data_IF_273672094664
#
_entry.id   IF_273672094664
#
_cell.length_a   1.000
_cell.length_b   1.000
_cell.length_c   1.000
_cell.angle_alpha   90.00
_cell.angle_beta   90.00
_cell.angle_gamma   90.00
#
_symmetry.space_group_name_H-M   'P 1'
#
loop_
_entity.id
_entity.type
_entity.pdbx_description
1 polymer ?
#
# COMPACT_ATOMS: atom_id res chain seq x y z
N UNK A 1 -0.53 12.28 9.74
CA UNK A 1 0.17 12.13 8.30
C UNK A 1 -0.19 10.83 7.48
N UNK A 2 0.86 9.95 8.36
CA UNK A 2 0.24 8.59 7.45
C UNK A 2 -1.14 7.70 7.05
N UNK A 3 -1.58 8.02 8.56
CA UNK A 3 -2.98 7.65 8.57
C UNK A 3 -4.08 8.37 7.10
N UNK A 4 -3.93 9.47 6.83
CA UNK A 4 -4.47 10.12 5.82
C UNK A 4 -4.48 8.73 4.51
N UNK A 5 -2.93 8.42 4.43
CA UNK A 5 -2.84 7.46 3.26
C UNK A 5 -4.09 6.51 3.58
N UNK A 6 -3.62 5.65 4.46
CA UNK A 6 -4.84 4.67 4.82
C UNK A 6 -6.01 4.65 5.08
N UNK A 7 -6.65 5.70 5.07
CA UNK A 7 -7.97 6.28 4.43
C UNK A 7 -8.01 6.18 2.92
N UNK A 8 -7.27 5.94 1.99
CA UNK A 8 -7.34 6.13 0.83
C UNK A 8 -6.89 4.19 -0.09
N UNK A 9 -5.87 3.50 1.14
CA UNK A 9 -5.70 2.50 0.78
C UNK A 9 -6.39 1.74 0.32
N UNK A 10 -7.46 0.96 -0.68
CA UNK A 10 -8.40 0.35 -0.37
C UNK A 10 -7.44 -1.26 -0.42
N UNK A 11 -8.53 -2.33 -0.05
CA UNK A 11 -8.02 -3.40 0.35
C UNK A 11 -7.54 -4.40 -0.70
N UNK A 12 -6.48 -4.57 -0.90
CA UNK A 12 -5.82 -5.58 -1.52
C UNK A 12 -6.83 -6.55 -2.66
N UNK A 13 -8.07 -6.73 -2.09
CA UNK A 13 -8.71 -7.42 -2.80
C UNK A 13 -9.63 -7.27 -3.83
N UNK A 14 -9.24 -5.46 -3.76
CA UNK A 14 -9.78 -5.13 -5.41
C UNK A 14 -9.08 -5.72 -6.34
N UNK A 15 -7.70 -5.48 -6.27
CA UNK A 15 -6.93 -6.05 -7.71
C UNK A 15 -7.30 -7.79 -7.58
N UNK A 16 -7.41 -8.55 -7.06
CA UNK A 16 -7.81 -9.32 -6.94
C UNK A 16 -9.44 -9.91 -8.09
N UNK A 17 -9.93 -9.00 -6.98
CA UNK A 17 -11.53 -8.78 -8.13
C UNK A 17 -11.23 -8.44 -9.15
N UNK A 18 -10.35 -7.40 -9.63
CA UNK A 18 -10.23 -7.01 -10.84
C UNK A 18 -9.76 -8.57 -12.05
N UNK A 19 -8.86 -9.29 -11.53
CA UNK A 19 -8.52 -10.53 -12.09
C UNK A 19 -9.60 -11.51 -12.30
N UNK A 20 -10.59 -11.37 -11.25
CA UNK A 20 -12.04 -12.61 -11.54
C UNK A 20 -12.88 -11.42 -12.30
N UNK A 21 -12.60 -10.47 -12.23
CA UNK A 21 -14.01 -9.35 -13.67
C UNK A 21 -13.28 -9.93 -14.89
N UNK A 22 -11.96 -10.45 -14.95
CA UNK A 22 -11.13 -10.05 -16.30
C UNK A 22 -11.50 -11.38 -16.91
N UNK A 23 -12.04 -12.34 -16.33
CA UNK A 23 -12.68 -13.70 -16.44
C UNK A 23 -11.50 -14.82 -16.50
N UNK A 24 -10.70 -14.62 -15.55
CA UNK A 24 -9.62 -15.40 -15.36
C UNK A 24 -10.26 -16.27 -14.03
N UNK A 25 -9.66 -17.75 -14.04
CA UNK A 25 -9.98 -18.76 -13.23
C UNK A 25 -10.15 -18.28 -11.81
N UNK A 26 -10.45 -19.01 -10.85
CA UNK A 26 -10.18 -18.71 -9.30
C UNK A 26 -8.68 -19.51 -9.14
N UNK A 27 -8.07 -20.56 -9.50
CA UNK A 27 -6.78 -20.99 -9.32
C UNK A 27 -6.00 -19.60 -9.83
N UNK A 28 -6.05 -19.21 -10.70
CA UNK A 28 -5.30 -18.16 -11.06
C UNK A 28 -5.00 -17.03 -9.97
N UNK A 29 -6.32 -16.27 -9.82
CA UNK A 29 -6.67 -15.51 -8.40
C UNK A 29 -5.68 -15.98 -7.24
N UNK A 30 -6.08 -16.77 -6.58
CA UNK A 30 -5.28 -17.74 -5.60
C UNK A 30 -3.84 -17.55 -6.06
N UNK A 31 -3.06 -18.28 -7.12
CA UNK A 31 -1.91 -18.25 -7.95
C UNK A 31 -1.69 -16.42 -7.66
N UNK A 32 -2.13 -15.46 -8.06
CA UNK A 32 -1.55 -13.95 -8.17
C UNK A 32 -1.48 -13.62 -6.54
N UNK A 33 -2.09 -14.02 -6.01
CA UNK A 33 -2.27 -13.85 -4.23
C UNK A 33 -1.01 -14.48 -3.87
N UNK A 34 -0.65 -16.11 -3.96
CA UNK A 34 0.85 -16.47 -3.60
C UNK A 34 1.92 -15.43 -3.99
N UNK A 35 1.76 -15.55 -5.44
CA UNK A 35 3.05 -15.04 -5.92
C UNK A 35 3.26 -13.48 -5.58
N UNK A 36 2.06 -12.30 -5.01
CA UNK A 36 2.40 -10.94 -4.54
C UNK A 36 2.93 -11.44 -2.96
N UNK A 37 2.35 -12.21 -2.44
CA UNK A 37 3.21 -12.61 -1.08
C UNK A 37 4.03 -13.23 -0.96
N UNK A 38 4.68 -13.71 -2.06
CA UNK A 38 6.76 -14.53 -2.45
C UNK A 38 7.14 -13.22 -2.40
N UNK A 39 6.62 -12.11 -3.85
CA UNK A 39 7.70 -11.20 -3.77
C UNK A 39 7.59 -10.20 -2.41
N UNK A 40 6.66 -9.97 -1.81
CA UNK A 40 6.46 -9.05 -0.29
C UNK A 40 7.40 -9.80 0.17
N UNK A 41 7.45 -11.35 0.92
CA UNK A 41 8.82 -11.89 1.39
C UNK A 41 10.00 -11.83 1.17
N UNK A 42 9.91 -12.13 -0.27
CA UNK A 42 11.45 -11.96 -0.58
C UNK A 42 12.21 -10.14 -0.95
N UNK A 43 11.09 -9.20 -0.82
CA UNK A 43 11.35 -7.83 -0.63
C UNK A 43 11.83 -7.21 0.37
N UNK A 44 10.66 -7.68 1.17
CA UNK A 44 10.79 -6.88 2.48
C UNK A 44 11.97 -6.67 3.56
N UNK A 45 13.11 -7.73 3.51
CA UNK A 45 14.14 -7.41 3.97
C UNK A 45 15.20 -6.61 3.49
N UNK A 46 15.23 -6.78 1.92
CA UNK A 46 16.38 -5.81 1.16
C UNK A 46 15.54 -4.42 1.36
N UNK A 47 14.43 -4.39 1.22
CA UNK A 47 13.37 -2.72 1.36
C UNK A 47 13.74 -2.26 2.35
N UNK A 48 13.52 -3.22 3.86
CA UNK A 48 14.05 -2.32 4.58
C UNK A 48 15.72 -2.08 5.22
N UNK A 49 16.52 -3.06 5.09
CA UNK A 49 17.73 -2.39 4.77
C UNK A 49 18.08 -1.49 4.37
N UNK A 50 17.36 -1.35 2.91
CA UNK A 50 17.32 0.41 2.19
C UNK A 50 17.04 1.20 2.79
N UNK A 51 15.28 1.17 2.95
CA UNK A 51 15.04 2.68 4.46
C UNK A 51 15.88 2.72 5.39
N UNK A 52 16.52 1.96 6.05
CA UNK A 52 17.38 2.47 7.21
C UNK A 52 18.28 3.14 6.90
N UNK A 53 18.32 2.85 5.23
CA UNK A 53 19.88 3.85 4.34
C UNK A 53 19.35 4.92 3.91
N UNK A 54 18.35 5.16 3.07
CA UNK A 54 17.69 6.25 2.37
C UNK A 54 16.65 6.78 2.91
N UNK A 55 16.11 6.65 4.61
CA UNK A 55 15.07 7.13 5.31
C UNK A 55 13.90 6.47 4.70
N UNK A 56 13.34 6.07 6.20
CA UNK A 56 11.87 5.47 5.83
C UNK A 56 10.69 6.15 5.40
N UNK A 57 10.98 7.64 5.41
CA UNK A 57 9.89 8.29 4.73
C UNK A 57 10.02 8.29 3.57
N UNK A 58 11.52 8.13 3.12
CA UNK A 58 11.82 7.91 1.02
C UNK A 58 11.22 7.11 0.67
N UNK A 59 11.38 5.93 1.12
CA UNK A 59 11.01 4.43 0.72
C UNK A 59 9.45 4.11 0.74
N UNK A 60 8.87 4.66 2.05
CA UNK A 60 7.64 4.65 1.94
C UNK A 60 6.81 5.74 0.77
N UNK A 61 7.29 6.63 0.38
CA UNK A 61 6.90 7.48 -0.63
C UNK A 61 6.64 6.62 -2.02
N UNK A 62 7.89 5.94 -2.33
CA UNK A 62 8.25 4.95 -3.09
C UNK A 62 7.31 4.05 -3.49
N UNK A 63 7.10 3.45 -2.39
CA UNK A 63 5.70 2.41 -1.51
C UNK A 63 4.90 2.77 -2.35
N UNK A 64 3.99 4.05 -2.17
CA UNK A 64 3.10 4.68 -2.21
C UNK A 64 2.62 5.23 -3.78
N UNK A 65 4.05 5.73 -4.75
CA UNK A 65 4.37 5.36 -6.07
C UNK A 65 3.91 4.29 -6.50
N UNK A 66 4.54 2.77 -6.44
CA UNK A 66 4.28 1.63 -6.74
C UNK A 66 3.03 1.29 -6.43
N UNK A 67 2.50 1.62 -5.87
CA UNK A 67 0.54 1.69 -5.62
C UNK A 67 0.06 2.40 -6.88
N UNK A 68 0.19 3.38 -6.92
CA UNK A 68 -0.17 4.04 -7.67
C UNK A 68 -0.09 3.77 -9.25
N UNK A 69 1.27 3.63 -9.93
CA UNK A 69 1.09 2.76 -11.13
C UNK A 69 0.26 1.54 -10.78
N UNK A 70 0.66 0.92 -10.08
CA UNK A 70 -0.24 -0.39 -10.02
C UNK A 70 -1.63 -0.64 -10.68
N UNK A 71 -2.43 0.73 -9.39
CA UNK A 71 -3.52 0.88 -9.83
C UNK A 71 -4.17 1.47 -10.78
N UNK A 72 -3.61 2.81 -11.44
CA UNK A 72 -3.83 2.81 -12.36
C UNK A 72 -3.60 2.16 -13.77
N UNK A 73 -2.31 1.19 -14.06
CA UNK A 73 -2.16 0.18 -14.52
C UNK A 73 -3.17 -0.93 -14.90
N UNK A 74 -3.58 -1.34 -13.81
CA UNK A 74 -4.63 -2.41 -13.78
C UNK A 74 -6.11 -1.95 -14.08
N UNK A 75 -6.12 -0.74 -14.19
CA UNK A 75 -7.93 0.18 -14.71
C UNK A 75 -7.20 0.32 -16.20
N UNK A 76 -6.66 0.53 -16.77
CA UNK A 76 -6.25 0.13 -18.37
C UNK A 76 -5.83 -1.10 -18.68
N UNK A 77 -5.05 -1.93 -18.17
CA UNK A 77 -4.73 -3.05 -18.51
C UNK A 77 -5.27 -4.49 -18.22
N UNK A 78 -5.78 -5.29 -19.33
CA UNK A 78 -6.37 -5.88 -19.26
C UNK A 78 -5.47 -7.89 -20.03
N UNK A 79 -4.25 -7.57 -19.79
CA UNK A 79 -3.55 -8.56 -20.61
C UNK A 79 -3.10 -9.50 -19.30
N UNK A 80 -2.73 -10.64 -18.95
CA UNK A 80 -2.00 -11.52 -18.49
C UNK A 80 -0.81 -10.93 -18.18
N UNK A 81 0.10 -10.61 -19.05
CA UNK A 81 1.63 -10.43 -18.60
C UNK A 81 1.14 -9.11 -17.78
N UNK A 82 0.68 -7.75 -17.94
CA UNK A 82 0.35 -6.51 -17.18
C UNK A 82 0.13 -6.63 -15.67
N UNK A 83 -0.91 -8.02 -15.74
CA UNK A 83 -1.07 -8.45 -14.22
C UNK A 83 0.00 -9.00 -13.27
N UNK A 84 0.75 -10.32 -13.82
CA UNK A 84 1.88 -10.39 -13.56
C UNK A 84 3.06 -9.07 -12.85
N UNK A 85 3.64 -8.28 -13.71
CA UNK A 85 4.02 -7.42 -13.33
C UNK A 85 3.38 -6.56 -12.23
N UNK A 86 1.91 -5.91 -12.61
CA UNK A 86 1.68 -5.46 -11.18
C UNK A 86 1.26 -6.16 -9.94
N UNK A 87 1.30 -7.22 -9.61
CA UNK A 87 1.43 -8.09 -8.52
C UNK A 87 2.45 -8.05 -7.97
N UNK A 88 4.01 -8.28 -8.58
CA UNK A 88 5.26 -8.04 -8.96
C UNK A 88 5.59 -6.67 -7.77
N UNK A 89 5.05 -5.70 -8.61
CA UNK A 89 5.03 -4.24 -8.30
C UNK A 89 4.37 -3.90 -7.27
N UNK A 90 3.41 -4.72 -6.79
CA UNK A 90 2.62 -4.33 -5.88
C UNK A 90 2.67 -5.06 -4.33
N UNK A 91 3.58 -5.92 -4.52
CA UNK A 91 4.52 -7.13 -3.74
C UNK A 91 5.74 -6.18 -3.08
N UNK A 92 6.11 -5.61 -4.43
CA UNK A 92 7.58 -4.51 -3.50
C UNK A 92 6.41 -3.08 -2.80
N UNK A 93 5.21 -2.72 -3.09
CA UNK A 93 4.95 -1.73 -2.60
C UNK A 93 4.58 -2.14 -1.00
N UNK A 94 4.04 -3.05 -1.17
CA UNK A 94 3.58 -4.01 0.10
C UNK A 94 4.85 -3.65 1.25
N UNK A 95 5.73 -4.44 0.68
CA UNK A 95 7.36 -4.59 1.12
C UNK A 95 7.67 -3.09 1.78
N UNK A 96 7.72 -1.91 1.19
CA UNK A 96 8.02 -0.60 1.13
C UNK A 96 7.41 0.22 2.10
N UNK A 97 6.32 -0.02 2.34
CA UNK A 97 5.00 0.29 3.21
C UNK A 97 4.89 -0.48 4.44
N UNK A 98 4.39 -1.73 4.60
CA UNK A 98 3.75 -2.12 5.62
C UNK A 98 4.98 -2.56 6.94
N UNK A 99 6.22 -2.81 6.60
CA UNK A 99 7.28 -2.87 7.60
C UNK A 99 7.77 -1.78 7.71
N UNK A 100 7.99 -1.03 7.03
CA UNK A 100 8.49 0.92 6.84
C UNK A 100 7.74 1.58 7.40
N UNK A 101 6.13 1.70 7.42
CA UNK A 101 5.44 2.41 8.10
C UNK A 101 5.55 1.90 10.17
N UNK A 102 5.55 0.90 10.20
CA UNK A 102 6.07 0.22 11.77
C UNK A 102 7.04 0.50 12.05
N UNK A 103 8.15 0.58 11.43
CA UNK A 103 9.44 1.08 11.91
C UNK A 103 9.53 2.63 11.84
N UNK A 104 8.91 2.89 11.25
CA UNK A 104 8.89 4.66 11.13
C UNK A 104 8.03 5.60 12.60
N UNK A 105 6.69 4.79 12.94
CA UNK A 105 6.02 5.19 14.05
C UNK A 105 6.80 4.45 14.98
N UNK A 106 7.53 3.96 14.91
CA UNK A 106 8.38 2.92 16.41
C UNK A 106 9.93 3.64 16.06
N UNK A 107 10.46 4.61 15.56
CA UNK A 107 10.95 5.44 15.70
C UNK A 107 11.19 6.89 16.49
N UNK A 108 9.69 7.09 16.19
CA UNK A 108 9.47 8.64 16.57
C UNK A 108 7.92 8.60 18.25
N UNK A 109 8.11 7.14 18.64
CA UNK A 109 7.82 7.15 20.32
C UNK A 109 8.85 6.38 20.87
N UNK A 110 8.92 6.60 22.17
CA UNK A 110 9.58 6.53 23.51
C UNK A 110 9.23 5.23 23.46
N UNK A 111 10.70 3.54 23.78
CA UNK A 111 10.29 2.01 24.00
C UNK A 111 8.74 1.84 24.88
N UNK A 112 8.54 2.59 25.09
CA UNK A 112 7.92 2.28 26.63
C UNK A 112 6.32 2.43 26.02
N UNK A 113 6.15 3.14 25.53
CA UNK A 113 4.88 3.63 24.01
C UNK A 113 4.77 3.23 23.03
N UNK A 114 5.32 1.95 22.54
CA UNK A 114 5.58 1.65 21.12
C UNK A 114 4.38 0.48 20.85
N UNK A 115 4.45 0.01 21.87
CA UNK A 115 2.76 -0.68 21.77
C UNK A 115 1.60 -0.31 21.47
N UNK A 116 1.75 0.36 22.84
CA UNK A 116 0.26 1.89 22.40
C UNK A 116 0.15 2.31 20.73
N UNK A 117 1.14 2.62 20.81
CA UNK A 117 1.75 3.62 19.23
C UNK A 117 1.28 2.87 17.90
N UNK A 118 1.75 1.64 17.95
CA UNK A 118 1.68 0.58 17.02
C UNK A 118 -0.26 0.25 17.03
N UNK A 119 -0.63 -0.41 17.88
CA UNK A 119 -1.79 -0.58 18.45
C UNK A 119 -3.28 0.48 17.86
N UNK A 120 -2.96 1.98 18.61
CA UNK A 120 -3.63 2.73 17.57
C UNK A 120 -3.06 3.00 16.98
N UNK A 121 -2.54 3.15 16.31
CA UNK A 121 -1.88 3.09 14.40
C UNK A 121 -2.48 2.23 13.69
N UNK A 122 -2.78 0.62 13.94
CA UNK A 122 -3.57 -0.39 13.57
C UNK A 122 -5.17 0.17 13.53
N UNK A 123 -5.53 0.05 14.46
CA UNK A 123 -6.89 0.65 14.77
C UNK A 123 -7.59 1.80 13.48
N UNK A 124 -6.71 2.59 13.80
CA UNK A 124 -7.06 4.03 12.59
C UNK A 124 -6.92 3.25 11.35
N UNK A 125 -5.87 2.66 11.35
CA UNK A 125 -5.93 1.58 9.67
C UNK A 125 -7.76 1.31 9.48
N UNK A 126 -7.42 0.06 10.10
CA UNK A 126 -8.77 -0.79 9.95
C UNK A 126 -9.71 -0.25 9.45
N UNK A 127 -10.18 1.11 10.90
CA UNK A 127 -11.07 2.45 10.75
C UNK A 127 -11.39 2.35 8.94
N UNK A 128 -10.24 3.05 8.65
CA UNK A 128 -9.53 4.06 7.68
C UNK A 128 -10.00 2.89 6.61
N UNK A 129 -9.17 1.78 6.41
CA UNK A 129 -9.76 0.90 5.30
C UNK A 129 -11.13 0.04 5.21
N UNK A 130 -12.23 0.16 6.32
CA UNK A 130 -13.29 0.25 5.82
C UNK A 130 -14.02 1.16 5.17
N UNK A 131 -13.61 2.31 5.55
CA UNK A 131 -14.42 3.75 4.45
C UNK A 131 -13.64 3.59 3.06
N UNK A 132 -12.09 3.02 2.63
CA UNK A 132 -11.87 3.32 1.99
C UNK A 132 -12.47 2.21 0.86
N UNK A 133 -12.54 0.77 1.59
CA UNK A 133 -13.46 -0.11 0.52
C UNK A 133 -14.91 -0.04 0.24
N UNK A 134 -15.77 0.68 1.36
CA UNK A 134 -16.57 0.95 1.37
C UNK A 134 -16.83 1.92 0.33
N UNK A 135 -16.23 2.93 -0.22
CA UNK A 135 -15.85 4.04 -1.45
C UNK A 135 -15.54 3.53 -2.59
N UNK A 136 -14.44 2.62 -2.77
CA UNK A 136 -13.96 2.04 -3.53
C UNK A 136 -14.84 0.81 -4.39
N UNK A 137 -15.42 0.02 -3.66
CA UNK A 137 -16.53 -0.82 -3.80
C UNK A 137 -17.92 -0.36 -4.51
N UNK A 138 -18.29 1.10 -3.89
CA UNK A 138 -19.65 1.77 -4.42
C UNK A 138 -18.92 2.49 -5.43
N UNK A 139 -18.06 2.36 -5.62
CA UNK A 139 -17.39 2.93 -7.08
C UNK A 139 -17.24 2.11 -8.44
N UNK A 140 -17.06 0.71 -7.74
CA UNK A 140 -16.81 -0.23 -8.23
C UNK A 140 -18.23 -0.51 -8.85
N UNK A 141 -19.36 -0.79 -8.32
CA UNK A 141 -20.77 -1.21 -8.94
C UNK A 141 -21.24 -0.22 -9.08
N UNK A 142 -21.10 1.25 -8.66
CA UNK A 142 -22.22 2.63 -9.90
C UNK A 142 -21.46 2.89 -11.07
N UNK A 143 -20.07 2.61 -11.01
CA UNK A 143 -19.64 3.27 -12.44
C UNK A 143 -18.59 2.19 -13.33
N UNK A 144 -17.85 1.26 -12.54
CA UNK A 144 -16.37 0.61 -13.02
C UNK A 144 -15.63 0.26 -12.47
N UNK A 145 -15.05 -0.96 -12.70
CA UNK A 145 -13.68 -1.45 -12.26
C UNK A 145 -13.00 -0.33 -12.42
N UNK A 146 -12.51 0.51 -13.36
CA UNK A 146 -11.12 1.16 -13.91
C UNK A 146 -11.87 2.20 -13.26
N UNK A 147 -12.63 3.18 -12.84
CA UNK A 147 -12.81 4.28 -11.90
C UNK A 147 -12.37 4.28 -11.03
N UNK A 148 -13.02 3.17 -10.11
CA UNK A 148 -12.54 2.54 -8.41
C UNK A 148 -11.07 2.92 -8.33
N UNK A 149 -10.45 1.43 -9.55
CA UNK A 149 -9.02 1.59 -9.17
C UNK A 149 -8.15 2.96 -9.94
N UNK A 150 -8.48 3.83 -10.19
CA UNK A 150 -8.23 5.19 -10.83
C UNK A 150 -7.68 6.18 -9.46
N UNK A 151 -9.60 5.91 -9.40
CA UNK A 151 -9.78 6.81 -7.93
C UNK A 151 -8.19 6.45 -6.64
N UNK A 152 -8.48 5.05 -6.46
CA UNK A 152 -7.90 4.83 -5.45
C UNK A 152 -5.83 5.12 -5.79
N UNK A 153 -5.55 4.99 -7.26
CA UNK A 153 -4.12 5.05 -7.57
C UNK A 153 -3.54 6.95 -7.31
N UNK A 154 -5.05 8.05 -7.61
CA UNK A 154 -4.93 9.29 -7.67
C UNK A 154 -5.28 9.77 -6.09
N UNK A 155 -5.32 8.78 -5.24
CA UNK A 155 -5.42 9.40 -3.75
C UNK A 155 -4.12 9.11 -3.10
N UNK A 156 -3.31 7.99 -3.54
CA UNK A 156 -2.38 7.58 -3.68
C UNK A 156 -1.24 8.28 -4.05
N UNK A 157 -1.54 9.12 -4.87
CA UNK A 157 -0.34 9.93 -5.67
C UNK A 157 -0.74 11.51 -4.59
N UNK A 158 -1.88 12.00 -4.42
CA UNK A 158 -2.17 12.90 -3.63
C UNK A 158 -1.29 12.81 -1.99
N UNK A 159 -1.54 11.48 -1.65
CA UNK A 159 -1.20 11.22 -0.05
C UNK A 159 0.54 11.62 -0.57
N UNK A 160 1.17 10.75 -1.44
CA UNK A 160 2.66 11.26 -1.75
C UNK A 160 2.77 12.51 -1.60
N UNK A 161 2.35 13.71 -2.50
CA UNK A 161 2.61 15.22 -2.59
C UNK A 161 2.05 15.59 -1.33
N UNK A 162 1.03 15.18 0.12
CA UNK A 162 0.96 16.07 1.32
C UNK A 162 1.99 15.02 1.88
N UNK A 163 2.34 14.03 1.64
CA UNK A 163 3.27 13.45 2.62
C UNK A 163 4.87 14.22 2.62
N UNK A 164 5.00 14.46 1.52
CA UNK A 164 6.13 15.29 0.73
C UNK A 164 6.55 16.14 1.34
N UNK A 165 5.63 17.07 1.63
CA UNK A 165 6.00 18.60 2.13
C UNK A 165 6.20 18.39 3.54
N UNK A 166 6.04 17.41 4.58
CA UNK A 166 6.11 17.62 5.92
C UNK A 166 7.85 17.30 5.81
N UNK A 167 8.73 17.85 6.86
CA UNK A 167 10.21 17.53 7.06
C UNK A 167 9.75 16.26 8.29
N UNK A 168 10.82 15.57 7.68
CA UNK A 168 10.97 14.28 9.03
C UNK A 168 11.44 14.97 9.92
N UNK A 169 10.67 14.59 11.44
CA UNK A 169 11.11 14.76 12.76
C UNK A 169 12.47 13.98 13.24
N UNK A 170 13.50 14.86 13.06
CA UNK A 170 14.54 14.58 13.71
C UNK A 170 14.43 12.94 14.76
N UNK A 171 15.34 12.25 14.49
CA UNK A 171 15.74 11.11 15.11
C UNK A 171 15.76 11.52 16.62
N UNK A 172 15.01 10.95 17.68
CA UNK A 172 15.21 11.35 18.86
C UNK A 172 16.41 10.32 18.77
N UNK A 173 17.38 10.72 19.69
CA UNK A 173 18.53 10.21 20.61
C UNK A 173 17.94 9.27 21.50
N UNK A 174 18.59 8.04 21.15
CA UNK A 174 18.09 6.70 22.42
C UNK A 174 19.09 7.57 23.47
N UNK A 175 18.80 7.87 25.15
CA UNK A 175 19.22 8.12 25.50
C UNK A 175 20.24 6.65 26.26
#
# INVERSE_FOLDING_TARGET
GILIFTLFNGSDVFLLLKLKESGMDDAYSIGAYIFYNLVYAVAAYPLGVLGDRIGLKRLFLFGLLCYGLVYFGMGFGNSDWILWIAFSVYGIYAASTEGISKAWITNLVPKTETATALGTFNAFQSVCMIFASLITGFLWTSVNSTSALCVSGAAALVSVIYLSGFREPGKQKSP
#
